data_IF_203079782100
#
_entry.id   IF_203079782100
#
_cell.length_a   1.000
_cell.length_b   1.000
_cell.length_c   1.000
_cell.angle_alpha   90.00
_cell.angle_beta   90.00
_cell.angle_gamma   90.00
#
_symmetry.space_group_name_H-M   'P 1'
#
loop_
_entity.id
_entity.type
_entity.pdbx_description
1 polymer ?
#
# COMPACT_ATOMS: atom_id res chain seq x y z
N UNK A 1 -4.30 -5.39 -26.44
CA UNK A 1 -4.71 -5.52 -24.28
C UNK A 1 -3.49 -4.55 -23.67
N UNK A 2 -4.37 -3.40 -22.78
CA UNK A 2 -3.41 -2.37 -21.66
C UNK A 2 -2.22 -4.05 -21.23
N UNK A 3 -0.91 -3.19 -21.36
CA UNK A 3 -0.35 -4.28 -20.73
C UNK A 3 0.09 -4.59 -19.69
N UNK A 4 -0.12 -6.18 -19.20
CA UNK A 4 -0.99 -6.67 -18.02
C UNK A 4 0.38 -6.28 -16.90
N UNK A 5 -0.27 -5.84 -15.73
CA UNK A 5 0.99 -5.06 -14.86
C UNK A 5 0.50 -5.88 -13.67
N UNK A 6 1.51 -7.17 -13.56
CA UNK A 6 1.73 -8.56 -12.68
C UNK A 6 2.29 -8.51 -11.41
N UNK A 7 2.19 -8.02 -10.37
CA UNK A 7 3.26 -8.23 -9.23
C UNK A 7 3.38 -9.38 -8.84
N UNK A 8 4.51 -9.92 -8.34
CA UNK A 8 5.05 -11.37 -7.74
C UNK A 8 4.76 -10.98 -6.32
N UNK A 9 4.45 -11.28 -5.56
CA UNK A 9 4.29 -11.37 -4.05
C UNK A 9 4.49 -12.82 -3.69
N UNK A 10 5.52 -12.93 -2.49
CA UNK A 10 5.60 -14.13 -1.76
C UNK A 10 3.88 -14.18 -1.32
N UNK A 11 3.39 -15.09 -0.40
CA UNK A 11 2.11 -15.50 0.28
C UNK A 11 1.68 -14.79 1.21
N UNK A 12 2.93 -14.67 1.81
CA UNK A 12 2.27 -13.63 3.43
C UNK A 12 2.10 -12.54 2.92
N UNK A 13 2.93 -11.53 2.16
CA UNK A 13 2.95 -10.52 1.63
C UNK A 13 1.21 -10.08 0.69
N UNK A 14 0.80 -11.31 0.13
CA UNK A 14 -0.25 -10.92 -0.27
C UNK A 14 -1.38 -11.10 0.30
N UNK A 15 -1.30 -12.09 1.28
CA UNK A 15 -2.09 -12.17 2.69
C UNK A 15 -2.85 -10.93 3.40
N UNK A 16 -1.28 -10.50 3.88
CA UNK A 16 -1.16 -9.11 4.38
C UNK A 16 -1.99 -8.21 3.81
N UNK A 17 -1.65 -7.82 2.19
CA UNK A 17 -1.93 -6.60 1.57
C UNK A 17 -3.69 -7.05 1.14
N UNK A 18 -3.91 -8.30 1.33
CA UNK A 18 -5.22 -8.55 0.85
C UNK A 18 -6.05 -7.87 2.24
N UNK A 19 -5.39 -8.54 3.56
CA UNK A 19 -6.11 -8.11 4.97
C UNK A 19 -6.26 -6.67 4.72
N UNK A 20 -5.20 -6.09 4.65
CA UNK A 20 -5.16 -4.17 4.74
C UNK A 20 -6.27 -3.81 3.85
N UNK A 21 -6.34 -4.46 2.51
CA UNK A 21 -7.29 -3.83 1.48
C UNK A 21 -8.48 -3.87 1.95
N UNK A 22 -9.10 -4.90 2.52
CA UNK A 22 -10.09 -5.80 2.88
C UNK A 22 -10.70 -4.88 3.90
N UNK A 23 -9.78 -4.65 4.78
CA UNK A 23 -10.32 -3.97 6.45
C UNK A 23 -10.54 -2.06 5.96
N UNK A 24 -9.51 -2.14 4.92
CA UNK A 24 -9.37 -0.48 4.70
C UNK A 24 -11.29 -0.25 3.60
N UNK A 25 -11.69 -1.47 3.10
CA UNK A 25 -13.14 -1.00 2.55
C UNK A 25 -14.04 -1.31 3.50
N UNK A 26 -13.93 -2.10 4.14
CA UNK A 26 -14.76 -2.34 5.59
C UNK A 26 -15.19 -1.39 6.16
N UNK A 27 -13.84 0.09 6.64
CA UNK A 27 -14.28 1.01 7.24
C UNK A 27 -15.19 2.19 6.44
N UNK A 28 -14.11 2.06 5.16
CA UNK A 28 -15.16 2.81 4.41
C UNK A 28 -16.52 2.29 4.15
N UNK A 29 -16.67 1.53 4.22
CA UNK A 29 -18.09 0.82 3.12
C UNK A 29 -19.16 1.18 4.80
N UNK A 30 -18.72 0.93 6.10
CA UNK A 30 -19.52 1.13 7.41
C UNK A 30 -19.20 2.75 7.90
N UNK A 31 -18.43 3.36 6.62
CA UNK A 31 -18.73 5.01 7.76
C UNK A 31 -17.77 5.17 8.47
N UNK A 32 -17.20 4.38 9.22
CA UNK A 32 -16.29 4.39 10.38
C UNK A 32 -14.95 5.20 9.57
N UNK A 33 -14.48 5.83 10.95
CA UNK A 33 -13.39 6.55 11.08
C UNK A 33 -12.12 5.70 10.87
N UNK A 34 -11.49 5.70 9.55
CA UNK A 34 -9.97 4.68 9.71
C UNK A 34 -9.17 5.16 11.15
N UNK A 35 -9.14 5.04 12.38
CA UNK A 35 -7.91 5.12 12.87
C UNK A 35 -6.71 5.68 12.59
N UNK A 36 -6.54 6.96 12.96
CA UNK A 36 -4.87 7.57 12.33
C UNK A 36 -4.01 6.19 12.63
N UNK A 37 -3.14 6.08 11.88
CA UNK A 37 -1.78 4.91 12.45
C UNK A 37 -0.57 5.24 12.84
N UNK A 38 -0.33 4.90 13.92
CA UNK A 38 1.16 5.34 14.79
C UNK A 38 2.01 6.04 13.85
N UNK A 39 3.16 6.27 14.30
CA UNK A 39 3.75 6.66 13.69
C UNK A 39 4.75 5.45 12.69
N UNK A 40 4.91 5.37 13.52
CA UNK A 40 6.13 3.33 13.11
C UNK A 40 4.90 2.23 12.27
N UNK A 41 3.65 2.78 12.05
CA UNK A 41 2.62 1.86 11.33
C UNK A 41 2.99 2.62 9.79
N UNK A 42 2.76 4.39 10.07
CA UNK A 42 2.96 4.89 8.78
C UNK A 42 4.06 4.65 8.24
N UNK A 43 5.37 4.53 8.83
CA UNK A 43 6.67 4.16 7.98
C UNK A 43 6.64 2.74 7.40
N UNK A 44 6.09 2.05 8.13
CA UNK A 44 6.26 0.79 7.53
C UNK A 44 5.10 0.69 6.11
N UNK A 45 4.25 0.69 6.28
CA UNK A 45 3.13 1.31 4.93
C UNK A 45 3.62 2.04 3.92
N UNK A 46 4.53 3.39 4.28
CA UNK A 46 5.35 4.25 3.57
C UNK A 46 6.68 3.62 2.63
N UNK A 47 7.12 2.65 3.31
CA UNK A 47 8.19 2.10 2.63
C UNK A 47 7.86 1.18 1.76
N UNK A 48 6.23 0.34 2.54
CA UNK A 48 5.64 -0.83 1.36
C UNK A 48 5.28 -0.13 0.21
N UNK A 49 5.00 0.82 0.53
CA UNK A 49 4.25 1.66 -0.91
C UNK A 49 5.43 2.12 -1.83
N UNK A 50 6.66 2.66 -1.22
CA UNK A 50 7.60 2.76 -2.23
C UNK A 50 7.90 1.93 -2.92
N UNK A 51 8.54 0.84 -2.30
CA UNK A 51 9.21 -0.22 -2.48
C UNK A 51 7.86 -1.06 -4.00
N UNK A 52 6.92 -0.81 -3.56
CA UNK A 52 5.60 -0.87 -4.65
C UNK A 52 6.01 -0.01 -5.82
N UNK A 53 5.84 1.30 -5.73
CA UNK A 53 6.17 2.11 -6.63
C UNK A 53 7.39 1.32 -7.60
N UNK A 54 8.66 1.44 -6.82
CA UNK A 54 9.89 1.40 -7.52
C UNK A 54 9.33 0.01 -8.81
N UNK A 55 8.76 -0.98 -7.53
CA UNK A 55 9.05 -2.38 -8.88
C UNK A 55 7.56 -2.11 -9.80
N UNK A 56 7.11 -1.42 -9.89
CA UNK A 56 6.01 -1.04 -10.85
C UNK A 56 6.81 0.07 -11.88
N UNK A 57 7.27 0.05 -11.75
CA UNK A 57 8.46 1.13 -12.51
C UNK A 57 8.05 2.76 -12.48
N UNK A 58 7.18 2.87 -11.46
CA UNK A 58 7.05 4.78 -10.71
C UNK A 58 7.91 5.08 -10.63
N UNK A 59 8.16 5.98 -11.26
CA UNK A 59 9.06 7.14 -10.32
C UNK A 59 8.49 7.72 -9.54
N UNK A 60 9.15 8.04 -8.48
CA UNK A 60 8.60 8.25 -7.19
C UNK A 60 8.69 9.87 -7.60
N UNK A 61 6.93 10.20 -7.32
CA UNK A 61 6.98 11.71 -7.31
C UNK A 61 7.79 12.83 -6.71
N UNK A 62 8.08 14.36 -6.59
CA UNK A 62 9.17 15.15 -5.81
C UNK A 62 8.85 15.13 -4.63
N UNK A 63 7.70 14.83 -4.06
CA UNK A 63 7.12 14.52 -2.78
C UNK A 63 7.92 13.37 -1.63
N UNK A 64 8.22 12.17 -2.54
CA UNK A 64 9.25 10.67 -2.31
C UNK A 64 10.31 11.72 -1.19
N UNK A 65 11.04 12.21 -1.80
CA UNK A 65 12.43 12.73 -1.72
C UNK A 65 12.82 13.37 -0.41
N UNK A 66 11.88 13.77 0.65
CA UNK A 66 11.56 14.94 1.82
C UNK A 66 11.10 13.92 3.09
N UNK A 67 11.29 12.02 2.99
CA UNK A 67 10.96 11.06 3.83
C UNK A 67 11.84 10.69 3.99
#
# INVERSE_FOLDING_TARGET
MPDEIALRLDRATAEDLYAALYETGEHVAAGAAITPPTAGEAERLGRFLRDLGHTLGRRCSPSCDHL
#
